data_IF_767404806663
#
_entry.id   IF_767404806663
#
_cell.length_a   1.000
_cell.length_b   1.000
_cell.length_c   1.000
_cell.angle_alpha   90.00
_cell.angle_beta   90.00
_cell.angle_gamma   90.00
#
_symmetry.space_group_name_H-M   'P 1'
#
loop_
_entity.id
_entity.type
_entity.pdbx_description
1 polymer ?
#
# COMPACT_ATOMS: atom_id res chain seq x y z
N UNK A 1 10.22 6.56 8.61
CA UNK A 1 9.31 7.09 7.64
C UNK A 1 9.00 6.39 6.74
N UNK A 2 8.15 6.75 6.26
CA UNK A 2 7.33 5.87 4.60
C UNK A 2 6.64 6.43 3.78
N UNK A 3 7.28 5.63 2.63
CA UNK A 3 6.85 6.03 1.16
C UNK A 3 5.12 5.28 1.04
N UNK A 4 4.46 6.22 0.60
CA UNK A 4 2.91 5.70 0.56
C UNK A 4 2.88 5.63 -1.16
N UNK A 5 2.32 4.56 -1.83
CA UNK A 5 2.12 4.57 -3.22
C UNK A 5 0.42 4.05 -3.06
N UNK A 6 -0.44 5.03 -3.78
CA UNK A 6 -1.69 4.97 -4.27
C UNK A 6 -2.48 4.73 -5.47
N UNK A 7 -3.33 4.20 -6.04
CA UNK A 7 -3.72 4.26 -7.03
C UNK A 7 -4.59 5.28 -7.28
N UNK A 8 -4.71 5.71 -8.24
CA UNK A 8 -5.23 7.07 -8.58
C UNK A 8 -6.13 7.23 -9.58
N UNK A 9 -7.03 7.59 -10.05
CA UNK A 9 -8.27 7.65 -10.88
C UNK A 9 -8.50 9.30 -11.14
N UNK A 10 -8.75 10.13 -9.79
CA UNK A 10 -9.47 11.54 -9.97
C UNK A 10 -9.06 11.77 -8.89
N UNK A 11 -9.14 13.24 -8.44
CA UNK A 11 -8.88 14.31 -7.08
C UNK A 11 -10.16 13.33 -6.62
N UNK A 12 -11.95 13.65 -6.97
CA UNK A 12 -12.27 12.71 -5.48
C UNK A 12 -12.21 11.88 -5.30
N UNK A 13 -11.63 10.76 -5.88
CA UNK A 13 -11.23 9.41 -5.59
C UNK A 13 -10.55 9.19 -4.80
N UNK A 14 -9.19 9.59 -4.96
CA UNK A 14 -7.69 10.08 -3.95
C UNK A 14 -7.93 10.96 -2.57
N UNK A 15 -8.85 12.20 -2.56
CA UNK A 15 -8.78 12.88 -1.63
C UNK A 15 -8.36 12.47 -0.42
N UNK A 16 -10.08 12.08 0.10
CA UNK A 16 -9.64 11.55 1.73
C UNK A 16 -8.58 10.54 1.58
N UNK A 17 -8.13 9.43 1.08
CA UNK A 17 -7.08 8.91 1.29
C UNK A 17 -5.72 9.75 1.63
N UNK A 18 -5.67 10.56 0.38
CA UNK A 18 -4.18 11.61 0.66
C UNK A 18 -4.05 12.34 2.12
N UNK A 19 -5.96 12.81 2.17
CA UNK A 19 -5.60 13.77 3.67
C UNK A 19 -5.28 12.78 4.89
N UNK A 20 -5.98 11.69 4.74
CA UNK A 20 -5.44 10.71 5.74
C UNK A 20 -3.90 10.33 6.14
N UNK A 21 -3.46 10.07 4.49
CA UNK A 21 -2.20 10.09 4.71
C UNK A 21 -1.02 11.00 5.26
N UNK A 22 -1.55 12.30 4.90
CA UNK A 22 -0.69 13.72 5.10
C UNK A 22 -1.12 14.32 6.52
N UNK A 23 -2.07 13.71 7.38
CA UNK A 23 -1.94 13.82 8.56
C UNK A 23 -1.08 13.16 9.89
N UNK A 24 0.01 12.43 9.29
CA UNK A 24 0.31 11.24 9.69
C UNK A 24 1.82 11.93 9.61
N UNK A 25 2.57 12.65 10.57
CA UNK A 25 4.36 12.92 10.23
C UNK A 25 5.36 11.85 9.96
N UNK A 26 4.91 10.72 10.10
CA UNK A 26 5.95 9.67 10.14
C UNK A 26 5.93 9.67 8.27
N UNK A 27 4.71 9.42 7.64
CA UNK A 27 4.75 10.00 5.91
C UNK A 27 5.49 10.75 5.56
N UNK A 28 6.72 10.60 4.68
CA UNK A 28 7.55 11.59 3.89
C UNK A 28 6.90 12.01 2.46
N UNK A 29 6.94 10.94 1.99
CA UNK A 29 6.16 11.28 0.49
C UNK A 29 4.95 10.08 0.23
N UNK A 30 4.04 10.60 -0.69
CA UNK A 30 2.95 10.05 -1.20
C UNK A 30 3.11 10.63 -2.45
N UNK A 31 3.09 8.78 -3.01
CA UNK A 31 3.06 8.55 -4.55
C UNK A 31 1.83 8.14 -4.87
N UNK A 32 0.95 9.16 -6.21
CA UNK A 32 0.03 8.80 -6.64
C UNK A 32 0.18 7.69 -8.34
N UNK A 33 -0.53 6.71 -8.23
CA UNK A 33 -0.07 5.89 -9.45
C UNK A 33 -1.49 5.57 -10.44
N UNK A 34 -0.95 6.66 -11.65
CA UNK A 34 -1.85 7.18 -12.65
C UNK A 34 -1.42 5.95 -13.65
N UNK A 35 -2.76 5.72 -14.28
CA UNK A 35 -2.43 4.68 -15.82
C UNK A 35 -2.27 5.83 -16.92
N UNK A 36 -3.55 6.73 -17.08
CA UNK A 36 -3.24 7.94 -17.48
C UNK A 36 -2.97 9.40 -17.32
N UNK A 37 -2.48 10.56 -17.94
CA UNK A 37 -2.50 11.53 -17.74
C UNK A 37 -3.84 12.51 -17.55
N UNK A 38 -3.11 12.62 -15.80
CA UNK A 38 -4.20 13.72 -15.29
C UNK A 38 -4.06 15.22 -15.16
N UNK A 39 -4.46 16.04 -16.02
CA UNK A 39 -4.07 17.46 -15.44
C UNK A 39 -4.13 17.76 -14.36
N UNK A 40 -4.61 17.11 -13.27
CA UNK A 40 -5.30 17.38 -11.55
C UNK A 40 -4.12 17.40 -11.03
N UNK A 41 -2.71 18.31 -10.22
CA UNK A 41 -2.08 18.11 -9.69
C UNK A 41 -2.62 18.12 -8.29
N UNK A 42 -2.05 17.11 -7.34
CA UNK A 42 -2.19 17.43 -6.04
C UNK A 42 -1.37 17.78 -4.84
N UNK A 43 -1.62 18.26 -4.32
CA UNK A 43 -1.11 19.07 -3.46
C UNK A 43 -0.50 17.89 -2.52
N UNK A 44 1.10 18.20 -2.30
CA UNK A 44 1.82 17.20 -0.77
C UNK A 44 1.92 15.89 -1.74
N UNK A 45 1.59 15.21 -3.04
CA UNK A 45 2.29 14.24 -4.02
C UNK A 45 2.74 14.53 -5.33
N UNK A 46 3.25 13.01 -5.59
CA UNK A 46 4.43 13.30 -6.64
C UNK A 46 3.02 11.91 -7.48
N UNK A 47 3.16 12.77 -8.71
CA UNK A 47 2.69 11.89 -9.74
C UNK A 47 3.51 10.65 -10.60
N UNK A 48 3.16 9.06 -10.35
CA UNK A 48 3.93 8.31 -11.43
C UNK A 48 3.27 7.38 -11.94
N UNK A 49 3.41 7.51 -13.33
CA UNK A 49 2.94 6.90 -15.11
C UNK A 49 3.18 5.68 -14.72
N UNK A 50 1.99 4.78 -14.95
CA UNK A 50 2.50 3.27 -14.84
C UNK A 50 1.38 2.55 -15.72
N UNK A 51 1.97 1.89 -16.27
CA UNK A 51 0.92 0.33 -16.94
C UNK A 51 -0.12 0.01 -16.54
N UNK A 52 -0.38 -0.42 -15.66
CA UNK A 52 -1.02 -1.03 -15.25
C UNK A 52 -0.88 -1.69 -13.08
N UNK A 53 -1.94 -1.16 -12.19
CA UNK A 53 -1.65 -1.65 -10.77
C UNK A 53 -1.04 -2.56 -10.45
N UNK A 54 -0.95 -3.84 -10.96
CA UNK A 54 -0.78 -5.09 -11.02
C UNK A 54 0.46 -5.82 -11.98
N UNK A 55 1.07 -4.74 -12.63
CA UNK A 55 2.31 -5.14 -13.20
C UNK A 55 3.41 -5.36 -12.61
N UNK A 56 4.48 -6.21 -12.86
CA UNK A 56 6.05 -6.06 -12.72
C UNK A 56 6.49 -5.13 -12.72
N UNK A 57 6.04 -3.76 -13.76
CA UNK A 57 6.77 -2.93 -13.91
C UNK A 57 6.46 -2.13 -13.61
N UNK A 58 4.79 -1.91 -12.85
CA UNK A 58 4.80 -0.80 -11.62
C UNK A 58 5.67 -1.47 -10.43
N UNK A 59 5.93 -2.63 -10.16
CA UNK A 59 6.46 -2.83 -8.49
C UNK A 59 7.96 -2.77 -9.03
N UNK A 60 8.28 -2.16 -10.24
CA UNK A 60 10.18 -1.65 -10.34
C UNK A 60 9.87 -0.41 -9.86
N UNK A 61 8.82 0.38 -10.52
CA UNK A 61 8.74 1.72 -10.22
C UNK A 61 8.80 2.10 -8.86
N UNK A 62 7.69 1.31 -8.21
CA UNK A 62 7.72 1.24 -6.63
C UNK A 62 9.11 1.39 -6.11
N UNK A 63 9.48 0.08 -6.16
CA UNK A 63 10.62 -0.21 -5.91
C UNK A 63 11.92 0.95 -5.75
N UNK A 64 12.09 1.73 -7.36
CA UNK A 64 12.77 2.77 -7.23
C UNK A 64 12.63 3.95 -6.57
N UNK A 65 11.45 4.36 -6.32
CA UNK A 65 11.19 5.49 -5.25
C UNK A 65 11.00 5.02 -4.08
N UNK A 66 10.91 4.08 -3.85
CA UNK A 66 11.49 3.73 -1.80
C UNK A 66 12.18 4.23 -1.25
N UNK A 67 12.44 5.16 -1.24
CA UNK A 67 13.84 5.90 -0.97
C UNK A 67 13.60 6.02 0.64
N UNK A 68 12.65 5.63 1.56
CA UNK A 68 12.60 5.55 3.21
C UNK A 68 12.36 4.02 3.66
N UNK A 69 12.54 3.76 5.00
CA UNK A 69 12.74 2.78 5.78
C UNK A 69 11.50 1.62 4.95
N UNK A 70 10.25 1.85 4.82
CA UNK A 70 9.49 1.57 4.68
C UNK A 70 8.66 2.08 3.62
N UNK A 71 7.88 0.91 2.87
CA UNK A 71 6.68 1.35 1.87
C UNK A 71 5.25 0.80 2.35
N UNK A 72 4.38 1.76 1.89
CA UNK A 72 2.83 1.72 2.12
C UNK A 72 2.48 1.50 0.25
N UNK A 73 1.68 0.27 0.14
CA UNK A 73 1.31 0.22 -0.61
C UNK A 73 -0.48 -0.27 -0.48
N UNK A 74 -1.12 0.77 -1.12
CA UNK A 74 -2.74 0.47 -1.60
C UNK A 74 -3.09 -0.18 -2.52
N UNK A 75 -3.81 -0.92 -2.70
CA UNK A 75 -4.39 -1.97 -3.88
C UNK A 75 -5.67 -1.62 -4.35
N UNK A 76 -6.49 -0.73 -3.76
CA UNK A 76 -7.51 -0.14 -3.96
C UNK A 76 -7.39 0.98 -4.75
N UNK A 77 -9.16 1.71 -4.59
CA UNK A 77 -9.46 2.84 -5.40
C UNK A 77 -10.60 3.23 -4.48
N UNK A 78 -10.94 2.58 -3.65
CA UNK A 78 -11.74 3.10 -2.56
C UNK A 78 -11.02 3.87 -1.50
N UNK A 79 -11.61 4.88 -0.88
CA UNK A 79 -11.33 5.25 0.49
C UNK A 79 -10.99 4.44 1.85
N UNK A 80 -9.80 4.63 2.51
CA UNK A 80 -9.71 4.12 3.27
C UNK A 80 -9.10 5.09 4.75
N UNK A 81 -9.79 5.45 5.72
CA UNK A 81 -9.41 5.40 7.19
C UNK A 81 -8.60 4.97 7.91
N UNK A 82 -7.03 5.48 8.05
CA UNK A 82 -6.48 5.05 9.40
C UNK A 82 -7.31 4.60 10.68
N UNK A 83 -7.33 3.42 11.46
CA UNK A 83 -7.70 3.11 12.91
C UNK A 83 -6.90 3.99 13.72
N UNK A 84 -7.12 4.77 14.65
CA UNK A 84 -6.14 5.44 15.93
C UNK A 84 -5.06 4.45 16.16
N UNK A 85 -3.78 5.24 15.71
CA UNK A 85 -2.32 4.93 16.00
C UNK A 85 -2.04 4.24 14.72
N UNK A 86 -2.59 3.85 13.51
CA UNK A 86 -1.93 2.77 12.51
C UNK A 86 -0.90 2.61 12.07
N UNK A 87 -0.65 3.79 12.00
CA UNK A 87 0.60 3.71 11.26
C UNK A 87 1.89 3.83 12.94
N UNK A 88 2.16 4.24 13.50
CA UNK A 88 2.49 4.02 14.53
C UNK A 88 2.79 2.26 14.95
N UNK A 89 1.88 1.68 15.32
CA UNK A 89 1.65 0.39 15.79
C UNK A 89 2.43 -0.37 14.52
N UNK A 90 2.00 -0.15 12.98
CA UNK A 90 2.71 -0.91 12.00
C UNK A 90 4.25 -0.54 11.94
N UNK A 91 4.82 0.88 12.16
CA UNK A 91 5.90 0.77 12.31
C UNK A 91 6.84 -0.01 13.36
N UNK A 92 6.36 0.40 14.68
CA UNK A 92 6.85 -0.19 15.64
C UNK A 92 6.36 -2.07 15.44
N UNK A 93 5.68 -2.83 15.15
CA UNK A 93 5.58 -4.11 14.78
C UNK A 93 6.73 -4.89 14.03
N UNK A 94 6.94 -3.53 12.96
CA UNK A 94 7.95 -4.09 12.01
C UNK A 94 9.33 -3.81 12.22
N UNK A 95 9.29 -2.81 13.40
CA UNK A 95 10.64 -3.09 14.03
C UNK A 95 10.90 -3.76 15.02
N UNK A 96 10.38 -4.06 15.96
CA UNK A 96 10.10 -5.11 16.62
C UNK A 96 10.47 -7.02 16.00
N UNK A 97 9.81 -7.28 15.29
CA UNK A 97 9.41 -8.51 14.47
C UNK A 97 10.46 -8.70 13.52
N UNK A 98 10.69 -7.52 12.79
CA UNK A 98 11.85 -7.73 12.15
C UNK A 98 11.13 -8.29 10.19
N UNK A 99 10.16 -7.97 10.33
CA UNK A 99 9.16 -8.37 9.84
C UNK A 99 9.69 -7.73 8.14
N UNK A 100 9.35 -8.48 7.23
CA UNK A 100 9.43 -8.19 5.41
C UNK A 100 7.95 -7.55 4.74
N UNK A 101 6.85 -8.08 5.24
CA UNK A 101 5.88 -7.60 4.77
C UNK A 101 4.63 -7.59 6.58
N UNK A 102 4.29 -6.70 6.41
CA UNK A 102 2.84 -6.53 7.43
C UNK A 102 1.22 -6.10 6.94
N UNK A 103 0.34 -6.80 7.44
CA UNK A 103 -0.72 -6.30 6.77
C UNK A 103 -1.62 -6.69 7.91
N UNK A 104 -2.61 -5.72 8.01
CA UNK A 104 -3.46 -5.60 9.40
C UNK A 104 -4.98 -5.96 9.01
N UNK A 105 -5.74 -6.49 10.17
CA UNK A 105 -7.34 -6.73 9.67
C UNK A 105 -7.90 -5.14 9.72
N UNK A 106 -9.00 -5.01 9.08
CA UNK A 106 -9.59 -4.02 8.52
C UNK A 106 -10.96 -4.12 9.14
N UNK A 107 -11.76 -2.90 8.97
CA UNK A 107 -13.11 -2.98 8.77
C UNK A 107 -13.67 -2.75 7.45
N UNK A 108 -15.14 -3.37 6.89
CA UNK A 108 -15.73 -3.33 5.69
C UNK A 108 -16.80 -1.81 5.74
N UNK A 109 -16.95 -1.17 5.34
CA UNK A 109 -18.23 -0.49 5.30
C UNK A 109 -19.06 -0.61 4.29
N UNK A 110 -20.39 -1.02 4.96
CA UNK A 110 -20.91 -1.22 3.65
C UNK A 110 -22.44 -0.68 4.34
N UNK A 111 -23.12 -0.13 3.64
CA UNK A 111 -24.46 0.97 4.07
C UNK A 111 -24.24 1.66 5.25
N UNK A 112 -23.12 2.52 5.31
CA UNK A 112 -22.89 3.71 6.98
C UNK A 112 -22.64 2.60 7.84
N UNK A 113 -22.31 1.21 7.92
CA UNK A 113 -22.53 0.35 8.81
C UNK A 113 -20.88 0.21 8.77
N UNK A 114 -20.16 0.19 9.74
CA UNK A 114 -18.87 -1.34 10.06
C UNK A 114 -18.91 -1.95 10.57
N UNK A 115 -18.03 -2.92 9.37
CA UNK A 115 -18.35 -4.96 9.75
C UNK A 115 -16.88 -5.00 10.00
N UNK A 116 -16.46 -5.66 10.95
CA UNK A 116 -15.06 -6.43 11.04
C UNK A 116 -15.33 -7.91 9.24
N UNK A 117 -13.94 -7.21 8.78
CA UNK A 117 -13.85 -8.30 7.78
C UNK A 117 -13.54 -9.75 8.45
N UNK A 118 -13.91 -10.82 7.70
CA UNK A 118 -14.23 -12.14 8.52
C UNK A 118 -12.66 -12.13 8.45
N UNK A 119 -12.10 -13.20 9.25
CA UNK A 119 -10.50 -13.70 9.26
C UNK A 119 -10.65 -15.27 10.05
N UNK A 120 -9.44 -15.93 9.68
CA UNK A 120 -9.45 -17.27 10.01
C UNK A 120 -8.41 -16.93 11.71
N UNK A 121 -8.79 -18.31 12.51
CA UNK A 121 -7.65 -17.73 13.74
C UNK A 121 -6.20 -17.89 13.30
N UNK A 122 -5.15 -17.11 13.93
CA UNK A 122 -4.04 -16.73 13.85
C UNK A 122 -3.34 -18.08 14.02
N UNK A 123 -2.31 -18.71 13.41
CA UNK A 123 -1.47 -19.89 13.81
C UNK A 123 -0.32 -19.37 13.25
N UNK A 124 1.15 -19.97 13.77
CA UNK A 124 2.12 -19.41 14.01
C UNK A 124 2.75 -19.89 12.25
N UNK A 125 3.21 -19.05 11.68
CA UNK A 125 3.84 -19.82 10.24
C UNK A 125 2.23 -19.54 9.74
N UNK A 126 1.36 -19.52 9.72
CA UNK A 126 0.18 -19.19 8.51
C UNK A 126 0.09 -17.96 7.94
N UNK A 127 -0.34 -18.34 6.55
CA UNK A 127 -0.53 -16.77 5.77
C UNK A 127 -1.68 -17.29 5.63
N UNK A 128 -2.50 -16.21 5.68
CA UNK A 128 -4.81 -16.01 5.27
C UNK A 128 -4.36 -17.21 4.11
N UNK A 129 -5.39 -18.18 4.32
CA UNK A 129 -5.78 -19.14 3.05
C UNK A 129 -6.28 -18.84 1.74
N UNK A 130 -6.80 -17.79 2.21
CA UNK A 130 -7.35 -17.38 0.74
C UNK A 130 -6.51 -15.71 0.34
N UNK A 131 -4.94 -15.98 0.62
CA UNK A 131 -4.48 -14.80 0.20
C UNK A 131 -4.64 -13.65 0.19
N UNK A 132 -6.11 -13.20 0.38
CA UNK A 132 -6.80 -11.72 1.33
C UNK A 132 -5.76 -11.04 2.32
N UNK A 133 -4.91 -10.38 1.64
CA UNK A 133 -4.08 -9.40 3.09
C UNK A 133 -4.61 -7.85 3.18
N UNK A 134 -5.81 -7.63 2.34
CA UNK A 134 -6.56 -6.81 2.37
C UNK A 134 -5.83 -5.33 1.42
N UNK A 135 -6.26 -4.10 1.79
CA UNK A 135 -6.50 -2.88 0.97
C UNK A 135 -5.00 -2.08 1.06
N UNK A 136 -4.54 -2.52 2.24
CA UNK A 136 -2.92 -1.85 2.64
C UNK A 136 -1.80 -2.56 3.26
N UNK A 137 -0.98 -2.92 2.07
CA UNK A 137 0.29 -3.85 2.64
C UNK A 137 1.37 -3.13 3.31
N UNK A 138 2.01 -3.26 4.56
CA UNK A 138 3.12 -2.21 4.74
C UNK A 138 4.40 -3.22 4.59
N UNK A 139 5.68 -2.53 4.09
CA UNK A 139 6.89 -3.34 3.61
C UNK A 139 7.93 -2.87 4.54
N UNK A 140 8.77 -3.45 4.21
CA UNK A 140 10.51 -2.91 4.80
C UNK A 140 10.71 -2.47 3.04
N UNK A 141 11.51 -1.76 2.80
CA UNK A 141 11.33 -1.35 1.57
C UNK A 141 12.66 -1.91 1.10
N UNK A 142 13.48 -2.24 2.02
CA UNK A 142 14.82 -3.27 1.54
C UNK A 142 14.73 -4.47 0.89
N UNK A 143 13.39 -4.74 1.64
CA UNK A 143 12.89 -6.25 1.16
C UNK A 143 12.10 -6.38 0.17
N UNK A 144 11.14 -5.46 0.14
CA UNK A 144 10.42 -4.91 -1.36
C UNK A 144 11.51 -4.86 -2.31
N UNK A 145 12.54 -3.85 -2.52
CA UNK A 145 13.29 -4.05 -3.44
C UNK A 145 14.29 -5.02 -3.97
N UNK A 146 14.87 -6.14 -2.72
CA UNK A 146 15.23 -7.52 -3.06
C UNK A 146 14.75 -7.91 -3.78
N UNK A 147 12.82 -8.19 -3.69
CA UNK A 147 12.04 -9.53 -3.91
C UNK A 147 11.86 -8.49 -5.45
N UNK A 148 11.84 -7.65 -5.57
CA UNK A 148 11.08 -6.97 -7.34
C UNK A 148 12.42 -6.95 -8.00
N UNK A 149 13.73 -7.29 -7.45
CA UNK A 149 14.93 -7.25 -8.13
C UNK A 149 15.39 -8.67 -8.36
N UNK A 150 14.64 -9.85 -7.70
CA UNK A 150 14.66 -11.13 -8.05
C UNK A 150 13.49 -11.87 -8.92
N UNK A 151 12.77 -10.91 -9.09
CA UNK A 151 11.71 -11.05 -10.38
C UNK A 151 12.16 -11.41 -11.85
N UNK A 152 12.01 -12.35 -12.24
CA UNK A 152 12.38 -13.13 -13.61
C UNK A 152 11.63 -13.34 -14.78
N UNK A 153 10.70 -13.04 -14.58
CA UNK A 153 9.24 -12.47 -15.22
C UNK A 153 8.57 -11.50 -15.38
N UNK A 154 7.96 -11.14 -16.66
CA UNK A 154 7.28 -9.69 -16.61
C UNK A 154 5.66 -10.22 -16.63
N UNK A 155 4.68 -9.68 -15.26
CA UNK A 155 3.41 -10.19 -15.83
C UNK A 155 2.74 -8.65 -16.10
N UNK A 156 1.55 -8.93 -16.69
CA UNK A 156 0.84 -7.98 -16.82
C UNK A 156 -0.26 -7.90 -15.37
N UNK A 157 -0.14 -8.37 -14.24
CA UNK A 157 -1.58 -9.12 -13.42
C UNK A 157 -1.00 -9.42 -12.30
N UNK A 158 0.40 -9.95 -12.22
CA UNK A 158 0.67 -11.01 -10.92
C UNK A 158 1.62 -9.93 -10.49
N UNK A 159 2.06 -8.64 -10.58
CA UNK A 159 3.65 -8.59 -10.04
C UNK A 159 3.38 -8.39 -8.74
N UNK A 160 2.23 -8.27 -7.85
CA UNK A 160 2.24 -8.23 -6.36
C UNK A 160 2.78 -9.54 -5.83
N UNK A 161 2.00 -10.79 -6.44
CA UNK A 161 2.29 -12.52 -6.47
C UNK A 161 3.60 -12.95 -7.15
N UNK A 162 4.32 -12.04 -7.66
CA UNK A 162 5.95 -12.27 -7.97
C UNK A 162 6.73 -12.59 -6.95
#
# INVERSE_FOLDING_TARGET
>A
MINCFIPFLSLPQARQTVRALGLCDRIKNIYLLATEKIPDEVEGCEMLMIDSPASTATFRTIALHADTAYTLLYTKYTAFEPGQFAFERLLAIAGDTNAGMLYADRYLLKNGNSQQAPVIDYQKGSLRDDFDFGSLLFFRSSVLKQAVRAMDADYRFAGLYD
#
